data_IF_283103528793
#
_entry.id   IF_283103528793
#
_cell.length_a   1.000
_cell.length_b   1.000
_cell.length_c   1.000
_cell.angle_alpha   90.00
_cell.angle_beta   90.00
_cell.angle_gamma   90.00
#
_symmetry.space_group_name_H-M   'P 1'
#
loop_
_entity.id
_entity.type
_entity.pdbx_description
1 polymer ?
#
# COMPACT_ATOMS: atom_id res chain seq x y z
N UNK A 1 -6.17 9.93 -0.41
CA UNK A 1 -6.21 9.63 0.81
C UNK A 1 -7.09 10.38 1.98
N UNK A 2 -8.04 9.70 2.38
CA UNK A 2 -8.82 10.29 3.31
C UNK A 2 -8.24 10.95 4.65
N UNK A 3 -9.52 11.52 5.15
CA UNK A 3 -8.89 12.26 6.08
C UNK A 3 -8.82 11.48 7.66
N UNK A 4 -9.27 10.56 7.33
CA UNK A 4 -9.90 9.59 8.40
C UNK A 4 -8.63 8.71 8.56
N UNK A 5 -8.47 8.18 7.51
CA UNK A 5 -6.89 7.13 7.80
C UNK A 5 -5.64 8.35 8.35
N UNK A 6 -5.62 9.12 7.84
CA UNK A 6 -4.22 10.14 7.99
C UNK A 6 -4.31 10.59 9.70
N UNK A 7 -5.36 10.38 10.48
CA UNK A 7 -5.59 11.12 11.24
C UNK A 7 -5.45 9.77 12.40
N UNK A 8 -6.19 8.71 11.88
CA UNK A 8 -5.46 7.11 12.78
C UNK A 8 -4.09 6.79 12.67
N UNK A 9 -3.61 6.85 11.56
CA UNK A 9 -2.32 7.10 11.68
C UNK A 9 -1.32 7.81 12.46
N UNK A 10 -1.74 9.02 13.06
CA UNK A 10 -1.09 9.88 13.64
C UNK A 10 -1.64 9.81 15.33
N UNK A 11 -2.69 8.94 15.44
CA UNK A 11 -3.47 8.57 16.93
C UNK A 11 -3.60 7.77 17.49
N UNK A 12 -3.24 6.82 16.65
CA UNK A 12 -3.09 5.46 17.05
C UNK A 12 -2.23 4.56 16.91
N UNK A 13 -1.71 3.83 18.61
CA UNK A 13 -0.62 3.25 19.00
C UNK A 13 -0.89 1.90 18.03
N UNK A 14 -0.26 2.01 17.34
CA UNK A 14 0.40 0.63 16.39
C UNK A 14 0.93 -0.27 17.60
N UNK A 15 0.44 -1.55 17.21
CA UNK A 15 0.74 -2.66 18.01
C UNK A 15 1.61 -3.50 16.98
N UNK A 16 2.75 -3.97 17.64
CA UNK A 16 3.58 -4.88 16.51
C UNK A 16 3.36 -6.21 16.98
N UNK A 17 3.93 -7.43 16.12
CA UNK A 17 4.04 -8.73 16.56
C UNK A 17 5.80 -9.18 17.03
N UNK A 18 5.56 -10.10 17.48
CA UNK A 18 7.04 -10.62 17.69
C UNK A 18 7.68 -10.83 16.38
N UNK A 19 7.55 -10.71 15.15
CA UNK A 19 8.43 -10.81 14.29
C UNK A 19 8.55 -9.19 13.30
N UNK A 20 7.77 -8.11 14.22
CA UNK A 20 7.80 -7.16 13.94
C UNK A 20 7.17 -6.46 12.56
N UNK A 21 5.94 -7.64 12.24
CA UNK A 21 4.53 -6.53 11.56
C UNK A 21 3.67 -6.06 12.53
N UNK A 22 3.50 -4.85 11.81
CA UNK A 22 2.17 -3.96 12.32
C UNK A 22 0.90 -5.26 12.18
N UNK A 23 0.07 -4.97 13.94
CA UNK A 23 -1.24 -5.28 13.45
C UNK A 23 -2.18 -4.38 13.24
N UNK A 24 -2.78 -4.55 12.61
CA UNK A 24 -4.15 -3.47 12.04
C UNK A 24 -5.81 -4.67 11.99
N UNK A 25 -6.64 -3.48 13.40
CA UNK A 25 -8.00 -4.90 13.59
C UNK A 25 -9.30 -3.33 13.55
N UNK A 26 -8.64 -2.36 12.55
CA UNK A 26 -9.79 -1.55 12.25
C UNK A 26 -10.11 -1.67 10.66
N UNK A 27 -11.39 -2.05 10.59
CA UNK A 27 -12.04 -2.58 9.39
C UNK A 27 -12.30 -1.44 8.57
N UNK A 28 -12.55 0.16 8.55
CA UNK A 28 -12.26 0.97 8.07
C UNK A 28 -11.29 1.46 7.35
N UNK A 29 -10.11 1.38 8.26
CA UNK A 29 -8.85 1.28 7.64
C UNK A 29 -8.15 0.32 6.47
N UNK A 30 -8.47 -0.85 7.41
CA UNK A 30 -8.00 -1.98 6.30
C UNK A 30 -8.97 -1.89 4.53
N UNK A 31 -10.23 -1.76 5.34
CA UNK A 31 -11.12 -1.14 3.50
C UNK A 31 -10.34 -0.53 2.49
N UNK A 32 -10.07 1.05 3.48
CA UNK A 32 -9.17 2.34 2.67
C UNK A 32 -7.82 1.35 2.02
N UNK A 33 -7.08 1.02 2.83
CA UNK A 33 -5.57 0.46 2.57
C UNK A 33 -5.84 -0.91 1.08
N UNK A 34 -7.18 -1.45 1.04
CA UNK A 34 -7.41 -2.57 0.26
C UNK A 34 -8.40 -1.99 -1.02
N UNK A 35 -8.96 -1.08 -0.77
CA UNK A 35 -9.42 0.52 -1.94
C UNK A 35 -8.05 0.66 -2.49
N UNK A 36 -6.66 1.35 -1.79
CA UNK A 36 -5.88 1.89 -2.41
C UNK A 36 -5.11 1.19 -3.20
N UNK A 37 -4.65 0.23 -2.85
CA UNK A 37 -4.13 -1.36 -3.20
C UNK A 37 -4.73 -1.95 -4.43
N UNK A 38 -6.28 -1.58 -4.70
CA UNK A 38 -6.61 -2.33 -5.87
C UNK A 38 -6.61 -0.88 -6.95
N UNK A 39 -6.95 -0.04 -6.57
CA UNK A 39 -6.72 1.26 -7.86
C UNK A 39 -4.99 1.02 -8.33
N UNK A 40 -4.15 1.12 -7.36
CA UNK A 40 -2.89 1.15 -7.70
C UNK A 40 -2.73 -0.47 -8.76
N UNK A 41 -3.06 -1.58 -8.13
CA UNK A 41 -3.28 -2.72 -8.81
C UNK A 41 -3.50 -2.15 -10.71
N UNK A 42 -4.80 -1.71 -10.52
CA UNK A 42 -5.58 -1.45 -11.69
C UNK A 42 -4.54 -0.49 -12.56
N UNK A 43 -4.08 0.45 -11.87
CA UNK A 43 -3.51 1.53 -12.11
C UNK A 43 -2.35 0.96 -13.03
N UNK A 44 -1.40 -0.24 -12.49
CA UNK A 44 -0.42 -0.96 -12.39
C UNK A 44 -0.73 -1.57 -14.35
N UNK A 45 -2.31 -2.49 -14.01
CA UNK A 45 -2.51 -3.22 -15.32
C UNK A 45 -3.05 -2.58 -15.95
N UNK A 46 -3.29 -1.10 -15.99
CA UNK A 46 -3.13 -0.45 -16.73
C UNK A 46 -2.09 0.36 -17.86
N UNK A 47 -1.45 0.25 -17.09
CA UNK A 47 0.46 0.81 -17.15
C UNK A 47 1.11 -0.36 -17.05
N UNK A 48 0.45 -1.56 -17.09
CA UNK A 48 0.82 -3.08 -17.63
C UNK A 48 0.92 -2.88 -19.18
N UNK A 49 -0.36 -2.09 -20.01
CA UNK A 49 -0.55 -1.90 -21.09
C UNK A 49 0.28 -0.88 -21.89
N UNK A 50 1.12 -0.32 -20.96
CA UNK A 50 1.90 1.16 -20.76
C UNK A 50 3.25 0.92 -20.23
N UNK A 51 3.96 -0.06 -20.95
CA UNK A 51 5.58 -0.40 -20.56
C UNK A 51 5.94 0.31 -19.45
N UNK A 52 5.70 0.16 -18.57
CA UNK A 52 6.04 -0.22 -17.24
C UNK A 52 7.01 -1.02 -17.02
N UNK A 53 8.33 -1.82 -17.37
CA UNK A 53 8.30 -3.44 -16.78
C UNK A 53 8.44 -3.63 -15.33
N UNK A 54 8.34 -4.56 -15.19
CA UNK A 54 8.51 -5.13 -14.03
C UNK A 54 9.76 -4.79 -12.76
N UNK A 55 9.35 -4.96 -11.90
CA UNK A 55 10.26 -4.14 -10.62
C UNK A 55 11.80 -4.31 -10.73
N UNK A 56 12.48 -3.59 -10.57
CA UNK A 56 13.57 -3.40 -9.69
C UNK A 56 14.63 -4.40 -9.68
N UNK A 57 15.45 -5.40 -10.63
CA UNK A 57 16.09 -6.01 -11.27
C UNK A 57 17.04 -5.85 -12.39
N UNK A 58 16.05 -4.63 -13.12
CA UNK A 58 17.76 -4.60 -14.34
C UNK A 58 18.17 -3.34 -14.04
N UNK A 59 19.54 -3.27 -13.48
CA UNK A 59 20.34 -2.57 -13.79
C UNK A 59 21.17 -2.89 -15.16
N UNK A 60 20.99 -1.61 -16.15
CA UNK A 60 21.88 -1.79 -17.37
C UNK A 60 21.71 -0.09 -17.46
N UNK A 61 22.62 0.48 -17.06
CA UNK A 61 24.32 -0.02 -17.25
C UNK A 61 24.93 -0.08 -18.83
N UNK A 62 24.52 1.29 -18.82
CA UNK A 62 24.54 2.21 -20.26
C UNK A 62 23.65 2.61 -21.30
#
# INVERSE_FOLDING_TARGET
MSKYLREWLLTEKVTVDNVGRIILDDENVLAEINGAVSALASELVDAGNMGCGAGCDTRCGD
#
